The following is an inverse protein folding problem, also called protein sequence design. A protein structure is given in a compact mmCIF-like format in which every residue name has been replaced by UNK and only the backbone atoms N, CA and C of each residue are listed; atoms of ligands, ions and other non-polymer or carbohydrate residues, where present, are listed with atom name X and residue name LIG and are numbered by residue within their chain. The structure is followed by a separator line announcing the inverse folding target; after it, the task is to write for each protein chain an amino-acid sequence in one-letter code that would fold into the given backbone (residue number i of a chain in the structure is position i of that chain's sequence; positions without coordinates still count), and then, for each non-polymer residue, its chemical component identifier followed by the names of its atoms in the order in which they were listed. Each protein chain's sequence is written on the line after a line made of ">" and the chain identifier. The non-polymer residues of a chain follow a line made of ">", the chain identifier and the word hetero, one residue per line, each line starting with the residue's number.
data_IF_193720636200
#
_entry.id   IF_193720636200
#
_cell.length_a   1.000
_cell.length_b   1.000
_cell.length_c   1.000
_cell.angle_alpha   90.00
_cell.angle_beta   90.00
_cell.angle_gamma   90.00
#
_symmetry.space_group_name_H-M   'P 1'
#
loop_
_entity.id
_entity.type
_entity.pdbx_description
1 polymer ?
#
# COMPACT_ATOMS: atom_id res chain seq x y z
N UNK A 1 5.11 7.54 -14.52
CA UNK A 1 4.32 7.28 -13.98
C UNK A 1 3.09 6.88 -14.93
N UNK A 2 2.84 5.35 -14.45
CA UNK A 2 2.58 4.56 -16.19
C UNK A 2 0.82 4.61 -14.38
N UNK A 3 0.45 6.01 -15.00
CA UNK A 3 -1.21 5.97 -15.17
C UNK A 3 -2.14 4.81 -16.28
N UNK A 4 -2.13 3.44 -15.51
CA UNK A 4 -3.23 2.89 -16.09
C UNK A 4 -4.09 3.10 -17.10
N UNK A 5 -3.87 3.29 -18.20
CA UNK A 5 -5.17 3.92 -18.76
C UNK A 5 -6.09 2.56 -19.24
N UNK A 6 -7.65 2.13 -19.03
CA UNK A 6 -8.37 0.85 -19.19
C UNK A 6 -7.82 0.18 -20.65
N UNK A 7 -7.11 1.07 -21.22
CA UNK A 7 -6.80 0.21 -22.90
C UNK A 7 -5.56 -0.50 -22.79
N UNK A 8 -4.38 0.29 -21.87
CA UNK A 8 -3.27 -0.41 -21.30
C UNK A 8 -3.53 -1.74 -20.71
N UNK A 9 -4.27 -1.27 -19.90
CA UNK A 9 -4.51 -2.50 -18.58
C UNK A 9 -4.98 -4.09 -19.04
N UNK A 10 -6.05 -3.55 -20.48
CA UNK A 10 -6.49 -4.54 -21.10
C UNK A 10 -4.84 -4.99 -21.90
N UNK A 11 -4.45 -4.74 -22.55
CA UNK A 11 -3.19 -4.74 -23.64
C UNK A 11 -2.27 -5.62 -22.42
N UNK A 12 -1.84 -4.62 -21.56
CA UNK A 12 -0.78 -5.54 -20.39
C UNK A 12 -1.25 -6.81 -19.78
N UNK A 13 -2.87 -6.97 -19.30
CA UNK A 13 -3.47 -8.11 -18.74
C UNK A 13 -3.49 -9.43 -19.96
N UNK A 14 -3.69 -9.35 -21.05
CA UNK A 14 -3.51 -9.73 -22.62
C UNK A 14 -2.31 -10.59 -22.61
N UNK A 15 -0.97 -9.74 -22.62
CA UNK A 15 0.29 -10.33 -22.43
C UNK A 15 0.65 -11.34 -21.58
N UNK A 16 0.61 -10.04 -19.99
CA UNK A 16 0.73 -11.36 -19.05
C UNK A 16 0.16 -12.28 -18.83
N UNK A 17 -1.30 -12.55 -18.97
CA UNK A 17 -1.66 -13.96 -19.41
C UNK A 17 -1.28 -15.05 -19.97
N UNK A 18 -0.60 -14.85 -21.24
CA UNK A 18 0.25 -15.59 -22.11
C UNK A 18 1.64 -16.54 -20.86
N UNK A 19 2.09 -15.96 -20.24
CA UNK A 19 3.06 -16.16 -19.48
C UNK A 19 2.90 -16.70 -17.81
N UNK A 20 1.68 -16.07 -17.28
CA UNK A 20 1.22 -16.25 -16.08
C UNK A 20 0.11 -16.80 -15.71
N UNK A 21 -0.53 -17.27 -14.79
CA UNK A 21 -1.88 -17.96 -14.01
C UNK A 21 -2.70 -16.72 -14.33
N UNK A 22 -3.80 -16.79 -14.41
CA UNK A 22 -5.10 -15.49 -14.89
C UNK A 22 -4.78 -14.94 -13.49
N UNK A 23 -5.22 -15.75 -11.98
CA UNK A 23 -5.52 -15.10 -10.76
C UNK A 23 -4.70 -14.16 -10.49
N UNK A 24 -2.67 -14.68 -10.88
CA UNK A 24 -1.59 -14.00 -10.57
C UNK A 24 -1.85 -12.33 -11.37
N UNK A 25 -2.15 -12.23 -12.63
CA UNK A 25 -1.97 -10.95 -12.99
C UNK A 25 -3.19 -10.64 -12.65
N UNK A 26 -4.75 -10.81 -12.79
CA UNK A 26 -5.16 -10.16 -11.83
C UNK A 26 -5.19 -9.35 -10.30
N UNK A 27 -4.22 -10.41 -9.20
CA UNK A 27 -3.98 -9.75 -8.12
C UNK A 27 -3.00 -8.78 -8.22
N UNK A 28 -1.82 -8.89 -9.56
CA UNK A 28 -0.97 -7.73 -9.88
C UNK A 28 -1.36 -6.69 -10.37
N UNK A 29 -2.42 -6.97 -11.22
CA UNK A 29 -3.36 -5.54 -11.67
C UNK A 29 -3.85 -4.93 -10.53
N UNK A 30 -4.45 -5.55 -10.03
CA UNK A 30 -5.43 -4.58 -8.71
C UNK A 30 -4.08 -4.17 -7.91
N UNK A 31 -3.45 -5.04 -6.99
CA UNK A 31 -2.40 -4.17 -6.41
C UNK A 31 -1.76 -2.73 -7.37
N UNK A 32 -1.54 -3.02 -8.32
CA UNK A 32 -1.12 -1.68 -8.90
C UNK A 32 -2.24 -0.61 -8.79
N UNK A 33 -3.24 -0.89 -9.32
CA UNK A 33 -4.67 0.22 -8.55
C UNK A 33 -5.09 0.55 -7.62
N UNK A 34 -4.46 -0.20 -6.57
CA UNK A 34 -4.43 -0.06 -4.84
C UNK A 34 -2.88 0.92 -4.57
N UNK A 35 -1.91 0.54 -5.12
CA UNK A 35 -0.80 1.22 -4.76
C UNK A 35 -1.15 2.87 -5.41
N UNK A 36 -1.46 2.66 -6.50
CA UNK A 36 -1.73 4.30 -7.42
C UNK A 36 -3.15 4.96 -6.41
N UNK A 37 -3.79 4.42 -5.88
CA UNK A 37 -4.80 5.26 -4.70
C UNK A 37 -4.23 5.33 -3.20
N UNK A 38 -3.49 4.06 -3.00
CA UNK A 38 -2.51 4.43 -1.77
C UNK A 38 -1.83 5.60 -1.50
N UNK A 39 -1.35 5.89 -3.06
CA UNK A 39 -0.10 7.11 -2.53
C UNK A 39 -0.38 8.19 -2.31
N UNK A 40 -1.89 8.82 -2.31
CA UNK A 40 -2.37 9.96 -1.32
C UNK A 40 -2.15 9.74 0.01
N UNK A 41 -2.11 8.45 0.18
CA UNK A 41 -2.40 8.44 1.96
C UNK A 41 -1.15 8.23 2.43
N UNK A 42 0.02 7.36 1.76
CA UNK A 42 1.22 7.18 2.30
C UNK A 42 2.86 8.04 1.57
N UNK A 43 2.43 8.84 0.10
CA UNK A 43 3.21 9.12 -0.73
C UNK A 43 3.77 7.56 -1.32
N UNK A 44 4.71 8.43 -2.70
CA UNK A 44 4.40 7.30 -3.86
C UNK A 44 5.50 6.28 -3.34
N UNK A 45 6.50 6.15 -2.39
CA UNK A 45 7.94 5.28 -2.28
C UNK A 45 7.16 4.64 -1.54
N UNK A 46 6.32 4.83 -0.38
CA UNK A 46 5.70 3.82 0.72
C UNK A 46 4.69 2.83 -0.14
N UNK A 47 4.15 3.49 -1.12
CA UNK A 47 2.65 2.89 -1.40
C UNK A 47 2.99 1.79 -2.47
N UNK A 48 4.16 1.97 -3.15
CA UNK A 48 5.32 0.98 -4.74
C UNK A 48 5.36 -0.22 -3.31
N UNK A 49 5.44 -0.30 -2.58
CA UNK A 49 6.33 -1.30 -1.50
C UNK A 49 5.35 -1.93 -0.95
N UNK A 50 4.76 -1.35 -0.66
CA UNK A 50 3.42 -2.15 0.18
C UNK A 50 2.27 -2.89 -0.31
N UNK A 51 1.47 -3.75 -0.05
CA UNK A 51 0.28 -4.61 -0.24
C UNK A 51 -0.84 -4.29 0.20
N UNK A 52 -2.05 -3.97 -0.65
CA UNK A 52 -2.99 -3.83 -0.06
C UNK A 52 -4.07 -4.27 -0.17
N UNK A 53 -5.22 -4.05 0.69
CA UNK A 53 -6.91 -5.10 0.36
C UNK A 53 -7.56 -3.43 -0.12
N UNK A 54 -8.57 -3.21 -0.70
CA UNK A 54 -9.60 -2.24 -0.71
C UNK A 54 -10.07 -1.11 0.86
N UNK A 55 -10.40 -2.08 1.70
CA UNK A 55 -10.45 -1.97 2.80
C UNK A 55 -9.33 -1.57 3.78
N UNK A 56 -8.31 -1.99 3.59
CA UNK A 56 -7.11 -1.64 4.00
C UNK A 56 -6.62 0.22 3.81
N UNK A 57 -7.05 -0.12 2.61
CA UNK A 57 -6.35 1.44 1.70
C UNK A 57 -7.10 2.64 2.91
N UNK A 58 -8.64 1.75 2.60
CA UNK A 58 -9.15 2.82 3.51
C UNK A 58 -9.24 3.58 4.90
N UNK A 59 -8.99 2.21 5.36
CA UNK A 59 -9.09 1.83 6.98
C UNK A 59 -8.24 2.96 7.74
N UNK A 60 -6.45 2.31 7.46
CA UNK A 60 -5.21 2.78 7.36
C UNK A 60 -5.18 3.80 7.92
N UNK A 61 -3.90 4.25 9.21
CA UNK A 61 -4.23 5.79 9.48
C UNK A 61 -3.24 6.05 7.99
N UNK A 62 -3.36 7.90 8.36
CA UNK A 62 -2.57 8.53 6.86
C UNK A 62 -1.64 8.89 6.99
N UNK A 63 -0.05 8.93 6.60
CA UNK A 63 1.22 9.04 7.16
C UNK A 63 1.94 9.53 7.83
N UNK A 64 1.19 11.12 7.77
CA UNK A 64 1.28 11.88 9.14
C UNK A 64 0.88 12.06 10.20
N UNK A 65 -0.35 11.27 10.59
CA UNK A 65 -0.83 10.89 11.92
C UNK A 65 0.39 9.71 12.38
N UNK A 66 0.40 8.88 11.41
CA UNK A 66 1.28 7.62 12.00
C UNK A 66 2.85 8.42 12.38
N UNK A 67 2.95 9.00 11.12
CA UNK A 67 4.60 9.92 11.78
C UNK A 67 4.57 10.62 13.04
N UNK A 68 3.62 11.35 13.46
CA UNK A 68 3.16 12.07 14.30
C UNK A 68 3.17 10.93 15.85
N UNK A 69 2.54 10.19 15.84
CA UNK A 69 2.48 9.08 16.40
C UNK A 69 3.60 8.38 17.10
N UNK A 70 4.47 8.38 16.06
CA UNK A 70 5.96 7.35 16.46
C UNK A 70 6.56 8.59 16.94
N UNK A 71 6.38 10.03 16.71
CA UNK A 71 7.32 11.00 17.14
C UNK A 71 7.06 11.22 18.66
N UNK A 72 5.73 11.23 18.86
CA UNK A 72 5.56 11.50 20.53
C UNK A 72 5.76 9.60 21.20
N UNK A 73 5.86 8.88 20.67
CA UNK A 73 6.71 7.26 21.70
C UNK A 73 8.09 7.56 21.46
N UNK A 74 8.66 7.72 20.64
CA UNK A 74 9.93 7.99 20.57
C UNK A 74 10.32 9.33 21.87
N UNK A 75 9.82 10.66 21.68
CA UNK A 75 9.76 11.67 22.88
C UNK A 75 9.71 10.86 23.89
N UNK A 76 8.71 10.16 24.53
CA UNK A 76 8.44 9.46 25.70
C UNK A 76 9.36 8.56 25.58
N UNK A 77 10.23 8.12 25.11
CA UNK A 77 11.60 7.45 25.92
C UNK A 77 11.00 5.73 25.62
N UNK A 78 10.19 5.83 24.55
CA UNK A 78 9.41 4.17 24.45
C UNK A 78 10.68 3.41 23.46
N UNK A 79 10.79 1.80 24.19
CA UNK A 79 11.73 1.55 23.47
C UNK A 79 11.48 0.21 22.33
N UNK A 80 10.46 -0.57 23.30
CA UNK A 80 9.26 -1.75 22.99
C UNK A 80 7.79 -1.16 22.84
N UNK A 81 7.01 -1.56 21.41
CA UNK A 81 5.88 -1.48 21.11
C UNK A 81 5.17 -2.58 20.48
N UNK A 82 4.37 -3.09 20.86
CA UNK A 82 3.29 -3.68 20.25
C UNK A 82 2.74 -3.53 19.55
N UNK A 83 2.12 -3.29 18.50
CA UNK A 83 0.78 -2.82 17.63
C UNK A 83 0.08 -4.44 17.74
N UNK A 84 -0.99 -3.96 18.45
CA UNK A 84 -2.05 -5.02 18.61
C UNK A 84 -3.08 -5.13 17.18
N UNK A 85 -3.24 -4.32 16.48
CA UNK A 85 -3.73 -3.87 15.61
C UNK A 85 -3.28 -3.31 14.14
N UNK A 86 -2.37 -3.45 13.75
CA UNK A 86 -1.54 -3.23 12.87
C UNK A 86 -2.09 -2.94 11.14
N UNK A 87 -3.34 -3.91 11.60
CA UNK A 87 -3.94 -3.89 9.71
C UNK A 87 -2.80 -4.34 8.90
N UNK A 88 -2.69 -3.04 7.86
CA UNK A 88 -1.90 -3.26 6.71
C UNK A 88 -0.69 -2.91 6.67
N UNK A 89 -0.17 -2.45 8.21
CA UNK A 89 0.95 -1.87 8.62
C UNK A 89 1.36 -0.80 8.43
N UNK A 90 0.62 0.77 8.72
CA UNK A 90 0.40 1.73 8.22
C UNK A 90 0.94 2.66 9.47
N UNK A 91 0.76 2.38 10.73
CA UNK A 91 1.36 3.03 11.78
C UNK A 91 2.90 2.56 11.71
N UNK A 92 3.17 0.96 11.55
CA UNK A 92 3.91 0.22 11.81
C UNK A 92 5.26 0.67 10.89
N UNK A 93 4.84 1.08 9.61
CA UNK A 93 6.34 1.70 8.58
C UNK A 93 6.49 3.06 9.25
N UNK A 94 6.15 3.70 9.70
CA UNK A 94 6.36 4.94 10.46
C UNK A 94 7.28 4.83 11.91
N UNK A 95 7.10 3.71 12.76
CA UNK A 95 7.88 3.55 13.76
C UNK A 95 9.28 2.87 14.02
#
# INVERSE_FOLDING_TARGET
>A
MHGTDPADELAVATRLRREHPAALVSAALGQARLRQRAAAKFGAADARRMFFTPHGVEQSTRASVAAYRAARLTQAGVTSLADLCCGIGGDAIAL
#
